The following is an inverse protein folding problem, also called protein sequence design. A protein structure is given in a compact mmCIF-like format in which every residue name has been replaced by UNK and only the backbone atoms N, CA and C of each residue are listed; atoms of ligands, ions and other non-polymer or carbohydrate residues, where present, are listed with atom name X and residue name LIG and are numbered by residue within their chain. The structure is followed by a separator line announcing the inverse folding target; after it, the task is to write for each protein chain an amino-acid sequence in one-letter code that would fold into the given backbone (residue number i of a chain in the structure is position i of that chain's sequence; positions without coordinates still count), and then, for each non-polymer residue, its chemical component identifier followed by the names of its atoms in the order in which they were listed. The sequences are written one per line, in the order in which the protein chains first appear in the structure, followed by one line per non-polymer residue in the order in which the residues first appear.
data_IF_126164766799
#
_entry.id   IF_126164766799
#
_cell.length_a   1.000
_cell.length_b   1.000
_cell.length_c   1.000
_cell.angle_alpha   90.00
_cell.angle_beta   90.00
_cell.angle_gamma   90.00
#
_symmetry.space_group_name_H-M   'P 1'
#
loop_
_entity.id
_entity.type
_entity.pdbx_description
1 polymer ?
#
# COMPACT_ATOMS: atom_id res chain seq x y z
N UNK A 1 4.64 26.60 -18.92
CA UNK A 1 3.11 25.95 -19.29
C UNK A 1 2.09 27.03 -18.28
N UNK A 2 1.28 26.63 -19.16
CA UNK A 2 -0.31 27.16 -18.10
C UNK A 2 -0.79 26.32 -16.98
N UNK A 3 0.10 24.82 -16.95
CA UNK A 3 -0.20 23.84 -15.84
C UNK A 3 0.72 24.60 -14.74
N UNK A 4 2.16 24.76 -15.00
CA UNK A 4 3.17 25.14 -13.94
C UNK A 4 2.39 26.90 -13.30
N UNK A 5 1.86 27.71 -14.38
CA UNK A 5 1.39 28.79 -13.45
C UNK A 5 -0.01 28.65 -12.32
N UNK A 6 -1.10 27.50 -12.80
CA UNK A 6 -1.68 27.04 -12.05
C UNK A 6 -1.42 26.51 -10.76
N UNK A 7 -0.33 25.72 -11.02
CA UNK A 7 0.33 24.91 -9.57
C UNK A 7 0.81 26.28 -9.21
N UNK A 8 1.62 26.83 -9.22
CA UNK A 8 1.29 28.02 -8.80
C UNK A 8 0.98 29.07 -7.56
N UNK A 9 -0.57 29.20 -8.67
CA UNK A 9 -1.69 29.89 -8.00
C UNK A 9 -2.51 29.10 -7.15
N UNK A 10 -2.47 28.11 -6.61
CA UNK A 10 -2.76 27.16 -5.47
C UNK A 10 -4.49 26.62 -6.08
N UNK A 11 -4.57 26.64 -7.58
CA UNK A 11 -5.81 25.67 -8.19
C UNK A 11 -5.24 24.31 -8.94
N UNK A 12 -4.99 23.62 -8.03
CA UNK A 12 -4.30 22.06 -8.51
C UNK A 12 -5.37 21.52 -9.15
N UNK A 13 -6.50 21.32 -8.78
CA UNK A 13 -7.27 20.85 -9.14
C UNK A 13 -8.51 21.12 -10.08
N UNK A 14 -8.23 22.26 -10.61
CA UNK A 14 -8.42 22.49 -12.12
C UNK A 14 -7.56 21.97 -13.19
N UNK A 15 -6.24 22.42 -12.93
CA UNK A 15 -5.14 21.96 -13.54
C UNK A 15 -5.39 20.22 -13.62
N UNK A 16 -5.45 19.95 -13.03
CA UNK A 16 -5.58 18.11 -13.27
C UNK A 16 -6.86 17.62 -14.22
N UNK A 17 -7.99 18.66 -14.46
CA UNK A 17 -8.95 18.37 -15.77
C UNK A 17 -8.29 18.30 -16.44
N UNK A 18 -7.04 19.54 -17.32
CA UNK A 18 -6.55 19.82 -18.39
C UNK A 18 -5.08 19.12 -18.87
N UNK A 19 -4.55 18.01 -17.91
CA UNK A 19 -3.47 17.13 -18.13
C UNK A 19 -3.45 15.93 -18.89
N UNK A 20 -3.35 16.06 -19.89
CA UNK A 20 -3.35 14.78 -20.82
C UNK A 20 -2.55 13.64 -20.40
N UNK A 21 -1.35 13.82 -19.76
CA UNK A 21 0.00 12.88 -20.18
C UNK A 21 -0.50 11.94 -17.99
N UNK A 22 -0.79 10.68 -18.69
CA UNK A 22 -0.94 10.10 -17.05
C UNK A 22 0.02 10.66 -16.34
N UNK A 23 1.62 10.46 -16.36
CA UNK A 23 2.32 10.38 -15.56
C UNK A 23 2.35 11.70 -14.66
N UNK A 24 2.14 12.93 -15.36
CA UNK A 24 2.09 14.40 -14.93
C UNK A 24 0.70 14.55 -14.41
N UNK A 25 -0.34 13.73 -14.39
CA UNK A 25 -1.66 13.53 -13.72
C UNK A 25 -1.31 13.42 -12.32
N UNK A 26 -0.61 12.45 -12.66
CA UNK A 26 -0.53 10.99 -10.86
C UNK A 26 0.20 12.09 -10.11
N UNK A 27 1.38 12.95 -10.62
CA UNK A 27 1.77 13.56 -9.49
C UNK A 27 1.37 15.00 -9.36
N UNK A 28 0.82 15.23 -10.29
CA UNK A 28 -0.47 16.72 -9.69
C UNK A 28 -1.49 15.69 -8.25
N UNK A 29 -2.03 14.85 -8.83
CA UNK A 29 -3.43 14.23 -7.99
C UNK A 29 -2.68 14.18 -6.53
N UNK A 30 -1.12 13.79 -6.37
CA UNK A 30 -0.50 13.30 -5.36
C UNK A 30 -0.53 14.55 -4.73
N UNK A 31 0.06 15.42 -4.91
CA UNK A 31 0.52 17.00 -4.47
C UNK A 31 -0.81 17.31 -4.03
N UNK A 32 -2.03 17.24 -4.78
CA UNK A 32 -3.71 17.87 -4.41
C UNK A 32 -4.12 16.67 -3.03
N UNK A 33 -3.53 16.11 -2.83
CA UNK A 33 -3.98 14.78 -2.14
C UNK A 33 -5.11 14.24 -2.55
N UNK A 34 -5.41 13.92 -3.96
CA UNK A 34 -6.45 13.55 -4.25
C UNK A 34 -6.03 12.03 -4.41
N UNK A 35 -6.27 11.01 -3.30
CA UNK A 35 -5.46 10.12 -3.40
C UNK A 35 -6.81 8.94 -4.50
N UNK A 36 -7.62 9.37 -5.22
CA UNK A 36 -8.47 8.30 -5.77
C UNK A 36 -8.18 8.51 -7.56
N UNK A 37 -8.39 10.08 -7.54
CA UNK A 37 -7.64 10.07 -9.03
C UNK A 37 -5.98 9.46 -9.10
N UNK A 38 -5.43 9.40 -7.74
CA UNK A 38 -3.66 8.91 -7.40
C UNK A 38 -4.16 7.36 -8.30
N UNK A 39 -5.16 6.97 -7.57
CA UNK A 39 -5.30 5.14 -7.71
C UNK A 39 -5.84 5.09 -8.97
N UNK A 40 -6.99 5.59 -9.67
CA UNK A 40 -7.13 5.45 -11.19
C UNK A 40 -5.77 5.57 -12.12
N UNK A 41 -5.00 6.68 -11.86
CA UNK A 41 -4.24 6.80 -12.85
C UNK A 41 -2.52 6.04 -13.00
N UNK A 42 -3.01 5.17 -11.36
CA UNK A 42 -1.57 4.13 -10.90
C UNK A 42 -2.18 2.80 -10.98
N UNK A 43 -3.38 2.37 -11.26
CA UNK A 43 -3.99 1.33 -12.20
C UNK A 43 -4.04 1.10 -13.72
N UNK A 44 -3.99 2.50 -14.26
CA UNK A 44 -3.36 2.85 -15.48
C UNK A 44 -2.07 2.29 -16.38
N UNK A 45 -1.39 2.89 -15.58
CA UNK A 45 0.46 3.16 -15.55
C UNK A 45 0.69 2.02 -14.81
N UNK A 46 -0.09 0.94 -13.69
CA UNK A 46 0.27 -0.03 -13.27
C UNK A 46 2.01 -0.13 -12.82
N UNK A 47 2.63 0.70 -12.58
CA UNK A 47 4.39 0.79 -12.59
C UNK A 47 4.84 0.71 -10.86
N UNK A 48 5.45 -0.26 -10.21
CA UNK A 48 6.18 -0.44 -8.90
C UNK A 48 6.24 0.58 -8.44
N UNK A 49 6.92 1.96 -8.82
CA UNK A 49 7.32 3.34 -8.73
C UNK A 49 6.09 3.74 -7.80
N UNK A 50 4.99 3.91 -9.27
CA UNK A 50 3.87 4.80 -8.71
C UNK A 50 3.35 4.50 -7.77
N UNK A 51 2.61 3.13 -7.19
CA UNK A 51 1.98 2.09 -6.16
C UNK A 51 3.29 2.65 -4.98
N UNK A 52 4.16 2.59 -5.00
CA UNK A 52 5.39 2.87 -3.74
C UNK A 52 5.02 4.50 -3.45
N UNK A 53 5.15 5.42 -4.43
CA UNK A 53 5.11 6.66 -4.01
C UNK A 53 3.14 6.59 -3.77
N UNK A 54 2.71 6.42 -4.28
CA UNK A 54 0.92 6.51 -3.60
C UNK A 54 0.59 5.83 -2.04
N UNK A 55 1.48 4.57 -1.53
CA UNK A 55 1.39 4.32 -0.37
C UNK A 55 1.95 5.26 0.63
N UNK A 56 3.04 5.54 0.25
CA UNK A 56 3.93 7.04 1.63
C UNK A 56 2.83 7.74 1.28
N UNK A 57 2.02 8.64 0.36
CA UNK A 57 1.53 9.35 0.78
C UNK A 57 -0.36 9.10 1.01
N UNK A 58 -0.88 7.93 0.98
CA UNK A 58 -2.01 7.83 1.69
C UNK A 58 -1.74 6.82 2.93
N UNK A 59 -0.77 6.78 3.46
CA UNK A 59 -0.30 6.78 5.05
C UNK A 59 0.01 8.27 5.07
N UNK A 60 0.30 9.18 4.88
CA UNK A 60 0.85 10.81 5.26
C UNK A 60 -0.74 11.05 5.88
N UNK A 61 -1.51 10.58 4.77
CA UNK A 61 -3.46 10.83 4.91
C UNK A 61 -4.02 10.29 5.61
N UNK A 62 -3.37 9.06 6.30
CA UNK A 62 -4.03 8.11 7.28
C UNK A 62 -5.08 7.03 6.34
N UNK A 63 -5.22 6.96 5.23
CA UNK A 63 -5.81 6.31 4.40
C UNK A 63 -5.52 5.25 4.14
N UNK A 64 -5.85 4.22 5.80
CA UNK A 64 -5.36 3.00 5.68
C UNK A 64 -5.79 1.88 4.69
N UNK A 65 -6.99 2.26 3.85
CA UNK A 65 -7.78 1.43 3.00
C UNK A 65 -6.99 1.27 1.56
N UNK A 66 -6.54 2.21 1.14
CA UNK A 66 -5.78 2.98 -0.01
C UNK A 66 -4.07 2.09 0.21
N UNK A 67 -3.47 2.00 1.16
CA UNK A 67 -2.76 1.79 1.35
C UNK A 67 -2.45 0.86 1.60
N UNK A 68 -3.49 -0.45 1.73
CA UNK A 68 -3.95 -2.19 1.76
C UNK A 68 -3.77 -2.53 0.51
N UNK A 69 -4.77 -1.74 -0.47
CA UNK A 69 -4.34 -2.23 -1.83
C UNK A 69 -3.53 -2.51 -2.21
N UNK A 70 -2.38 -0.70 -2.07
CA UNK A 70 -1.12 -0.65 -2.67
C UNK A 70 -0.15 -1.67 -2.15
N UNK A 71 -0.28 -2.04 -1.03
CA UNK A 71 0.92 -3.45 -0.54
C UNK A 71 -0.04 -4.96 -0.72
N UNK A 72 -1.17 -4.96 -1.41
CA UNK A 72 -1.17 -5.88 -2.49
C UNK A 72 -0.49 -6.06 -3.63
N UNK A 73 -1.03 -4.80 -4.26
CA UNK A 73 -0.39 -4.40 -5.60
C UNK A 73 0.96 -4.86 -5.92
N UNK A 74 1.73 -4.26 -4.35
CA UNK A 74 3.22 -4.44 -4.33
C UNK A 74 3.89 -5.57 -3.95
N UNK A 75 3.04 -6.98 -3.50
CA UNK A 75 3.46 -8.04 -2.52
C UNK A 75 4.13 -7.62 -1.60
N UNK A 76 4.22 -6.52 -1.10
CA UNK A 76 4.71 -6.58 0.47
C UNK A 76 3.96 -6.95 1.52
N UNK A 77 4.24 -8.18 1.53
CA UNK A 77 3.60 -9.00 2.56
C UNK A 77 3.65 -8.53 4.49
N UNK A 78 5.16 -8.39 4.91
CA UNK A 78 5.76 -7.59 5.80
C UNK A 78 4.69 -6.45 6.20
N UNK A 79 4.56 -5.38 5.39
CA UNK A 79 4.12 -4.14 5.79
C UNK A 79 2.76 -4.24 5.72
N UNK A 80 2.19 -5.00 5.40
CA UNK A 80 0.64 -5.62 4.69
C UNK A 80 0.49 -6.35 6.56
N UNK A 81 1.09 -7.01 6.82
CA UNK A 81 0.88 -7.59 8.56
C UNK A 81 0.88 -6.73 9.27
N UNK A 82 2.30 -6.08 9.33
CA UNK A 82 2.40 -4.66 10.03
C UNK A 82 0.61 -3.72 10.46
N UNK A 83 0.27 -3.54 8.78
CA UNK A 83 -0.92 -2.85 8.94
C UNK A 83 -1.72 -3.65 9.60
N UNK A 84 -1.81 -4.80 9.45
CA UNK A 84 -3.26 -5.61 10.16
C UNK A 84 -3.19 -5.67 11.55
N UNK A 85 -1.73 -5.92 12.22
CA UNK A 85 -2.11 -5.84 13.35
C UNK A 85 -2.03 -4.40 13.87
N UNK A 86 -1.28 -3.35 12.70
CA UNK A 86 -1.96 -1.81 13.51
C UNK A 86 -3.70 -1.23 13.57
N UNK A 87 -4.49 -2.02 12.84
CA UNK A 87 -5.94 -2.12 12.73
C UNK A 87 -6.20 -2.75 13.53
N UNK A 88 -5.82 -3.77 13.99
CA UNK A 88 -6.31 -5.45 14.76
C UNK A 88 -7.34 -6.17 14.15
N UNK A 89 -7.33 -6.43 12.83
CA UNK A 89 -7.80 -7.33 11.69
C UNK A 89 -6.92 -8.88 11.93
N UNK A 90 -7.60 -9.20 13.08
CA UNK A 90 -6.91 -10.79 13.24
C UNK A 90 -7.54 -11.38 12.00
N UNK A 91 -8.56 -11.02 11.14
CA UNK A 91 -8.90 -12.39 10.39
C UNK A 91 -7.69 -11.86 9.07
N UNK A 92 -7.30 -11.14 8.74
CA UNK A 92 -6.94 -10.84 7.69
C UNK A 92 -5.21 -11.30 8.13
N UNK A 93 -4.80 -10.99 9.39
CA UNK A 93 -3.65 -11.38 9.69
C UNK A 93 -3.37 -12.87 9.75
N UNK A 94 -4.66 -13.47 10.15
CA UNK A 94 -4.59 -14.94 10.72
C UNK A 94 -4.25 -15.95 8.80
N UNK A 95 -5.24 -14.96 7.62
CA UNK A 95 -4.85 -15.24 6.19
C UNK A 95 -3.13 -15.10 5.61
N UNK A 96 -3.01 -13.77 6.22
CA UNK A 96 -1.31 -13.59 5.51
C UNK A 96 -0.32 -14.84 6.48
N UNK A 97 -0.90 -15.36 8.00
CA UNK A 97 -0.24 -16.61 8.80
C UNK A 97 0.00 -17.55 7.55
N UNK A 98 -0.83 -18.21 6.63
CA UNK A 98 -1.32 -19.08 5.70
C UNK A 98 -0.69 -18.79 4.11
N UNK A 99 -0.77 -17.55 3.91
CA UNK A 99 0.29 -16.98 2.65
C UNK A 99 1.49 -17.18 3.13
N UNK A 100 2.34 -17.07 4.29
CA UNK A 100 3.23 -16.93 4.26
C UNK A 100 4.13 -18.26 4.54
N UNK A 101 3.01 -19.53 5.17
CA UNK A 101 3.47 -20.90 5.13
C UNK A 101 3.31 -21.42 3.63
N UNK A 102 2.53 -20.98 2.74
CA UNK A 102 2.08 -21.82 1.40
C UNK A 102 3.44 -21.20 0.55
N UNK A 103 4.14 -19.87 1.08
CA UNK A 103 5.40 -19.82 0.19
C UNK A 103 6.68 -19.90 0.61
N UNK A 104 6.33 -20.69 1.82
CA UNK A 104 7.89 -21.12 2.78
C UNK A 104 9.00 -20.52 3.50
N UNK A 105 8.10 -19.23 3.19
CA UNK A 105 8.82 -18.20 3.97
C UNK A 105 9.06 -18.13 5.79
N UNK A 106 9.61 -18.88 6.23
CA UNK A 106 9.63 -18.74 7.66
C UNK A 106 9.90 -17.28 8.38
N UNK A 107 10.34 -16.62 8.21
CA UNK A 107 10.33 -15.32 8.99
C UNK A 107 9.22 -14.80 9.01
N UNK A 108 8.58 -14.54 7.50
CA UNK A 108 7.09 -14.23 8.10
C UNK A 108 5.97 -14.56 8.14
N UNK A 109 6.28 -16.52 8.36
CA UNK A 109 5.22 -16.82 8.92
C UNK A 109 5.79 -16.47 10.42
N UNK A 110 6.63 -16.19 11.45
CA UNK A 110 7.11 -16.25 12.85
C UNK A 110 6.79 -15.10 12.75
N UNK A 111 7.02 -13.72 11.92
CA UNK A 111 6.26 -12.40 12.25
C UNK A 111 5.13 -12.38 12.71
N UNK A 112 4.23 -13.19 11.93
CA UNK A 112 3.04 -12.90 11.87
C UNK A 112 2.23 -14.09 13.18
N UNK A 113 2.95 -15.39 13.36
CA UNK A 113 2.47 -16.15 14.32
C UNK A 113 3.11 -15.17 15.79
N UNK A 114 3.75 -14.24 15.90
CA UNK A 114 4.36 -13.53 16.91
C UNK A 114 3.06 -12.45 17.17
N UNK A 115 2.43 -12.19 16.35
CA UNK A 115 1.49 -11.05 16.09
C UNK A 115 0.23 -11.63 16.62
N UNK A 116 -0.12 -12.71 15.94
CA UNK A 116 -1.26 -13.26 17.06
C UNK A 116 -1.33 -13.93 18.07
N UNK A 117 -0.09 -14.48 18.50
CA UNK A 117 0.48 -15.05 19.58
C UNK A 117 0.43 -16.03 20.07
N UNK A 118 -0.08 -17.05 18.76
CA UNK A 118 -0.31 -18.67 18.84
C UNK A 118 1.55 -19.18 18.83
N UNK A 119 1.22 -19.68 20.29
CA UNK A 119 3.02 -20.74 20.14
C UNK A 119 3.04 -21.77 19.83
N UNK A 120 1.80 -22.58 19.76
CA UNK A 120 1.78 -23.77 19.09
C UNK A 120 2.16 -23.90 17.72
N UNK A 121 1.79 -23.09 17.07
CA UNK A 121 2.44 -22.56 15.44
C UNK A 121 3.88 -22.53 14.94
N UNK A 122 4.51 -21.29 16.18
CA UNK A 122 5.98 -21.16 16.32
C UNK A 122 6.54 -22.59 16.80
N UNK A 123 6.34 -23.35 17.77
CA UNK A 123 6.68 -24.65 17.95
C UNK A 123 7.07 -25.86 16.34
N UNK A 124 5.69 -25.52 16.17
CA UNK A 124 5.68 -26.36 14.39
C UNK A 124 6.26 -26.14 13.52
N UNK A 125 6.38 -24.52 13.33
CA UNK A 125 7.29 -23.98 12.56
C UNK A 125 8.81 -24.28 12.86
N UNK A 126 9.03 -24.91 14.00
CA UNK A 126 10.61 -25.12 14.32
C UNK A 126 11.20 -26.16 14.62
N UNK A 127 9.67 -26.77 14.73
CA UNK A 127 9.99 -28.23 14.23
C UNK A 127 10.37 -28.92 13.08
N UNK A 128 9.89 -28.10 11.96
CA UNK A 128 9.85 -28.41 10.28
C UNK A 128 10.83 -27.58 9.58
N UNK A 129 11.74 -26.87 10.16
CA UNK A 129 13.05 -26.03 9.91
C UNK A 129 13.95 -27.44 10.13
#
# INVERSE_FOLDING_TARGET
SIISYLQKKGYPDIALQFVEDPATRFELAIECGNLDVAVEVAKELDRPKLWTRLSTEALSHGNHQIVEMCYQKLKQFDKLAFLYLSTGDHSKLARMAKIAEHRGDFTSRFQNALYLGEVEDRIQMFKEI
#
